data_IF_861972679352
#
_entry.id   IF_861972679352
#
_cell.length_a   1.000
_cell.length_b   1.000
_cell.length_c   1.000
_cell.angle_alpha   90.00
_cell.angle_beta   90.00
_cell.angle_gamma   90.00
#
_symmetry.space_group_name_H-M   'P 1'
#
loop_
_entity.id
_entity.type
_entity.pdbx_description
1 polymer ?
#
# COMPACT_ATOMS: atom_id res chain seq x y z
N UNK A 1 -11.86 19.68 34.93
CA UNK A 1 -10.87 19.94 34.66
C UNK A 1 -10.08 18.50 33.64
N UNK A 2 -10.40 17.15 33.97
CA UNK A 2 -9.96 16.27 33.48
C UNK A 2 -10.62 16.07 31.71
N UNK A 3 -11.86 15.93 32.29
CA UNK A 3 -12.99 16.07 30.84
C UNK A 3 -12.65 17.11 29.76
N UNK A 4 -11.73 18.26 30.38
CA UNK A 4 -11.84 19.40 29.35
C UNK A 4 -10.58 19.04 28.05
N UNK A 5 -9.66 18.22 29.28
CA UNK A 5 -8.28 18.29 28.52
C UNK A 5 -8.75 16.85 27.19
N UNK A 6 -9.10 15.84 27.71
CA UNK A 6 -9.40 14.99 27.04
C UNK A 6 -10.71 15.42 26.02
N UNK A 7 -11.48 16.36 25.69
CA UNK A 7 -12.37 16.87 24.47
C UNK A 7 -11.70 17.62 23.76
N UNK A 8 -10.65 18.42 23.99
CA UNK A 8 -9.33 19.06 23.42
C UNK A 8 -8.65 18.11 22.55
N UNK A 9 -8.02 16.32 23.23
CA UNK A 9 -7.23 15.51 22.62
C UNK A 9 -8.74 15.29 21.65
N UNK A 10 -9.72 14.62 21.37
CA UNK A 10 -10.15 14.73 20.74
C UNK A 10 -10.94 15.04 19.31
N UNK A 11 -10.98 16.51 19.94
CA UNK A 11 -11.20 17.02 18.75
C UNK A 11 -9.94 17.25 17.56
N UNK A 12 -8.90 17.62 18.45
CA UNK A 12 -7.49 18.16 17.70
C UNK A 12 -7.61 16.24 16.50
N UNK A 13 -6.94 15.66 17.29
CA UNK A 13 -7.00 14.05 16.57
C UNK A 13 -8.37 13.84 15.53
N UNK A 14 -9.64 14.41 15.72
CA UNK A 14 -10.51 14.25 14.77
C UNK A 14 -10.25 16.04 13.72
N UNK A 15 -9.45 16.57 14.15
CA UNK A 15 -9.11 17.41 12.74
C UNK A 15 -8.03 17.09 11.96
N UNK A 16 -7.00 16.24 13.07
CA UNK A 16 -5.84 15.48 11.95
C UNK A 16 -6.12 14.43 11.23
N UNK A 17 -7.02 13.41 11.55
CA UNK A 17 -7.85 12.31 10.75
C UNK A 17 -8.48 13.28 9.47
N UNK A 18 -9.33 14.60 9.54
CA UNK A 18 -9.68 14.95 8.26
C UNK A 18 -9.17 15.57 7.27
N UNK A 19 -7.94 16.13 7.93
CA UNK A 19 -6.75 16.89 7.14
C UNK A 19 -6.27 15.78 6.69
N UNK A 20 -5.46 14.44 7.41
CA UNK A 20 -4.67 13.36 6.59
C UNK A 20 -5.89 12.78 5.45
N UNK A 21 -7.09 12.59 5.49
CA UNK A 21 -7.81 11.79 5.02
C UNK A 21 -8.02 12.71 3.58
N UNK A 22 -8.24 14.16 3.88
CA UNK A 22 -8.42 15.04 2.79
C UNK A 22 -6.73 14.64 1.46
N UNK A 23 -6.20 14.70 2.14
CA UNK A 23 -4.61 14.75 1.43
C UNK A 23 -3.94 13.60 0.96
N UNK A 24 -4.60 12.28 1.15
CA UNK A 24 -4.85 11.08 0.94
C UNK A 24 -5.88 11.03 -0.20
N UNK A 25 -6.74 11.59 0.00
CA UNK A 25 -7.92 11.32 -1.27
C UNK A 25 -7.23 12.44 -2.28
N UNK A 26 -6.82 13.48 -2.27
CA UNK A 26 -6.23 14.30 -3.44
C UNK A 26 -4.78 13.66 -3.89
N UNK A 27 -4.05 13.10 -3.39
CA UNK A 27 -2.95 12.41 -4.17
C UNK A 27 -3.72 10.62 -4.71
N UNK A 28 -4.04 10.04 -4.27
CA UNK A 28 -5.01 9.20 -4.85
C UNK A 28 -5.72 9.51 -6.03
N UNK A 29 -6.46 10.40 -6.17
CA UNK A 29 -7.54 11.43 -7.10
C UNK A 29 -6.30 11.80 -7.95
N UNK A 30 -5.58 12.50 -8.05
CA UNK A 30 -4.19 12.89 -8.79
C UNK A 30 -3.32 11.69 -9.62
N UNK A 31 -3.22 10.68 -8.56
CA UNK A 31 -2.59 9.32 -9.26
C UNK A 31 -3.22 8.73 -10.25
N UNK A 32 -4.64 8.81 -9.83
CA UNK A 32 -5.74 7.79 -10.70
C UNK A 32 -5.42 8.80 -12.11
N UNK A 33 -5.95 9.91 -12.06
CA UNK A 33 -6.18 10.96 -13.09
C UNK A 33 -4.50 10.97 -14.06
N UNK A 34 -3.60 10.83 -13.22
CA UNK A 34 -2.20 10.74 -14.38
C UNK A 34 -2.03 9.83 -15.16
N UNK A 35 -2.40 8.64 -14.09
CA UNK A 35 -2.55 7.04 -15.22
C UNK A 35 -3.41 7.58 -16.14
N UNK A 36 -4.91 7.47 -15.85
CA UNK A 36 -5.43 7.91 -17.34
C UNK A 36 -4.92 8.23 -18.69
N UNK A 37 -4.04 9.76 -18.27
CA UNK A 37 -3.80 10.90 -18.90
C UNK A 37 -2.38 10.26 -19.83
N UNK A 38 -1.45 9.39 -18.97
CA UNK A 38 -0.26 9.04 -19.67
C UNK A 38 -0.39 8.42 -20.67
N UNK A 39 -0.09 9.09 -22.01
CA UNK A 39 0.26 8.40 -23.37
C UNK A 39 1.32 8.47 -24.16
N UNK A 40 2.02 8.47 -23.59
CA UNK A 40 3.82 9.39 -24.15
C UNK A 40 4.96 8.73 -24.18
N UNK A 41 4.79 7.19 -23.90
CA UNK A 41 5.70 6.31 -24.19
C UNK A 41 5.37 4.63 -24.65
N UNK A 42 6.50 4.22 -25.64
CA UNK A 42 6.17 2.95 -26.13
C UNK A 42 5.36 1.97 -26.32
N UNK A 43 4.16 1.77 -26.89
CA UNK A 43 3.10 1.28 -26.02
C UNK A 43 3.10 -0.12 -25.41
N UNK A 44 4.54 -0.95 -25.44
CA UNK A 44 4.96 -2.02 -24.78
C UNK A 44 5.27 -1.64 -23.06
N UNK A 45 6.14 -0.47 -23.22
CA UNK A 45 6.46 -0.48 -21.98
C UNK A 45 5.63 0.73 -21.19
N UNK A 46 4.70 1.06 -21.39
CA UNK A 46 3.25 2.15 -21.31
C UNK A 46 2.44 0.90 -20.24
N UNK A 47 2.00 -0.07 -21.05
CA UNK A 47 1.19 -1.07 -20.30
C UNK A 47 1.49 -1.56 -19.69
N UNK A 48 3.17 -2.02 -19.40
CA UNK A 48 3.88 -3.09 -18.00
C UNK A 48 3.65 -1.82 -17.03
N UNK A 49 4.10 -0.42 -17.25
CA UNK A 49 3.69 0.78 -15.89
C UNK A 49 2.62 1.05 -15.38
N UNK A 50 1.52 0.82 -16.25
CA UNK A 50 0.13 1.23 -15.57
C UNK A 50 -0.09 0.35 -15.10
N UNK A 51 0.07 -1.32 -15.65
CA UNK A 51 -0.23 -2.45 -14.80
C UNK A 51 0.10 -2.46 -12.99
N UNK A 52 1.49 -1.93 -13.11
CA UNK A 52 2.33 -1.70 -12.42
C UNK A 52 2.00 -0.99 -11.20
N UNK A 53 1.34 0.45 -11.31
CA UNK A 53 0.86 1.92 -10.70
C UNK A 53 -0.39 1.85 -10.54
N UNK A 54 -1.15 0.71 -11.60
CA UNK A 54 -2.62 0.55 -11.21
C UNK A 54 -2.15 0.01 -9.65
N UNK A 55 -1.31 -1.76 -9.60
CA UNK A 55 -1.53 -2.50 -8.68
C UNK A 55 -0.62 -1.57 -7.36
N UNK A 56 0.18 -0.47 -7.49
CA UNK A 56 0.51 0.62 -6.15
C UNK A 56 -0.79 0.76 -5.64
N UNK A 57 -1.35 1.74 -6.44
CA UNK A 57 -2.49 2.26 -5.62
C UNK A 57 -3.44 1.14 -5.39
N UNK A 58 -3.74 0.17 -5.72
CA UNK A 58 -4.87 -0.44 -5.15
C UNK A 58 -4.14 -1.42 -3.76
N UNK A 59 -2.68 -1.17 -3.67
CA UNK A 59 -2.16 -1.75 -2.73
C UNK A 59 -2.05 -0.87 -1.58
N UNK A 60 -1.80 0.63 -1.77
CA UNK A 60 -1.56 1.37 -0.93
C UNK A 60 -3.08 1.84 -0.26
N UNK A 61 -4.43 1.42 -1.39
CA UNK A 61 -5.60 1.64 -1.07
C UNK A 61 -5.97 0.41 0.52
N UNK A 62 -5.39 -0.71 0.31
CA UNK A 62 -6.07 -1.70 0.85
C UNK A 62 -5.51 -1.39 2.56
N UNK A 63 -4.57 -1.04 2.99
CA UNK A 63 -3.94 -0.84 4.14
C UNK A 63 -4.52 0.89 5.13
N UNK A 64 -4.12 1.43 3.49
CA UNK A 64 -5.11 2.92 4.27
C UNK A 64 -6.51 2.34 4.85
N UNK A 65 -7.36 2.00 4.12
CA UNK A 65 -9.10 1.85 4.69
C UNK A 65 -8.77 0.61 5.97
N UNK A 66 -7.76 0.19 6.18
CA UNK A 66 -7.76 -1.20 7.19
C UNK A 66 -7.33 -0.18 8.55
N UNK A 67 -6.55 1.16 8.45
CA UNK A 67 -6.41 1.68 9.51
C UNK A 67 -7.26 2.95 9.24
N UNK A 68 -8.08 3.06 8.86
CA UNK A 68 -9.15 4.16 9.06
C UNK A 68 -10.32 3.63 10.34
N UNK A 69 -10.33 2.33 9.88
CA UNK A 69 -11.77 1.54 10.35
C UNK A 69 -11.64 1.76 12.41
N UNK A 70 -10.54 1.05 12.58
CA UNK A 70 -9.84 1.70 13.90
C UNK A 70 -9.71 3.16 14.53
N UNK A 71 -9.35 3.98 13.64
CA UNK A 71 -9.02 5.08 13.90
C UNK A 71 -10.74 6.06 14.21
N UNK A 72 -11.50 5.42 13.27
CA UNK A 72 -12.81 5.86 13.65
C UNK A 72 -13.58 5.31 14.75
N UNK A 73 -13.00 3.88 15.40
CA UNK A 73 -13.70 3.64 16.66
C UNK A 73 -13.17 3.89 17.38
N UNK A 74 -12.12 4.28 17.24
CA UNK A 74 -11.37 5.16 18.75
C UNK A 74 -11.64 6.47 18.72
N UNK A 75 -11.87 7.53 17.79
CA UNK A 75 -12.50 8.82 17.88
C UNK A 75 -14.01 8.57 18.78
N UNK A 76 -14.62 7.83 17.84
CA UNK A 76 -16.36 7.51 18.49
C UNK A 76 -16.79 7.06 19.98
N UNK A 77 -15.31 6.06 19.96
CA UNK A 77 -15.50 5.33 21.54
C UNK A 77 -15.06 6.66 22.57
N UNK A 78 -14.42 7.68 22.25
CA UNK A 78 -13.66 8.54 23.21
C UNK A 78 -14.55 9.60 23.03
N UNK A 79 -15.41 9.97 22.29
CA UNK A 79 -16.54 10.97 22.31
C UNK A 79 -18.19 10.84 22.99
N UNK A 80 -17.79 9.45 23.10
CA UNK A 80 -18.95 9.11 23.62
C UNK A 80 -18.58 8.36 25.26
N UNK A 81 -17.14 8.44 25.95
CA UNK A 81 -16.62 8.36 26.67
C UNK A 81 -17.13 6.62 26.78
N UNK A 82 -17.48 6.05 26.08
CA UNK A 82 -17.45 4.87 26.30
C UNK A 82 -16.65 3.80 25.12
N UNK A 83 -16.34 3.10 25.97
CA UNK A 83 -14.37 2.30 25.86
C UNK A 83 -14.85 0.65 26.19
N UNK A 84 -15.21 0.18 25.21
CA UNK A 84 -15.15 -1.72 25.32
C UNK A 84 -13.67 -2.03 24.74
N UNK A 85 -13.23 -2.48 26.37
CA UNK A 85 -12.19 -2.60 26.24
C UNK A 85 -11.56 -4.47 25.26
N UNK A 86 -12.57 -4.92 24.68
CA UNK A 86 -12.14 -5.95 23.55
C UNK A 86 -12.08 -5.68 22.49
N UNK A 87 -12.98 -4.25 21.91
CA UNK A 87 -12.83 -3.90 20.35
C UNK A 87 -11.80 -2.81 20.61
N UNK A 88 -11.40 -2.04 21.94
CA UNK A 88 -10.45 -0.92 21.73
C UNK A 88 -8.81 -1.79 21.64
N UNK A 89 -8.68 -3.22 22.34
CA UNK A 89 -7.79 -3.63 22.14
C UNK A 89 -7.39 -4.15 20.85
N UNK A 90 -8.74 -4.90 20.26
CA UNK A 90 -8.68 -5.49 18.71
C UNK A 90 -8.60 -4.19 17.31
N UNK A 91 -9.21 -2.88 17.83
CA UNK A 91 -8.34 -1.89 16.69
C UNK A 91 -6.86 -1.67 17.25
N UNK A 92 -6.20 -1.23 18.62
CA UNK A 92 -4.50 -1.16 18.42
C UNK A 92 -3.85 -2.42 17.95
N UNK A 93 -4.21 -3.66 17.66
CA UNK A 93 -3.65 -5.11 17.10
C UNK A 93 -4.13 -4.72 15.65
N UNK A 94 -5.24 -4.30 14.89
CA UNK A 94 -5.02 -3.95 13.91
C UNK A 94 -4.33 -2.42 13.65
N UNK A 95 -4.12 -1.59 14.01
CA UNK A 95 -3.29 -0.06 13.99
C UNK A 95 -1.82 -0.76 14.15
N UNK A 96 -1.37 -1.72 14.83
CA UNK A 96 -0.09 -1.98 15.23
C UNK A 96 0.44 -3.20 14.12
N UNK A 97 -0.25 -3.78 13.04
CA UNK A 97 -0.06 -4.47 12.02
C UNK A 97 -0.03 -4.11 10.86
N UNK A 98 -1.08 -2.93 10.99
CA UNK A 98 -0.80 -2.60 9.60
C UNK A 98 0.28 -2.53 8.19
N UNK A 99 1.15 -2.05 8.93
CA UNK A 99 2.76 -1.62 8.46
C UNK A 99 3.08 -3.61 7.87
N UNK A 100 2.75 -3.93 8.63
CA UNK A 100 3.66 -5.30 8.25
C UNK A 100 2.70 -5.92 6.90
N UNK A 101 1.17 -5.62 7.03
CA UNK A 101 -0.07 -5.58 5.80
C UNK A 101 0.57 -5.35 4.55
N UNK A 102 0.74 -3.74 5.07
CA UNK A 102 0.75 -2.78 3.53
C UNK A 102 2.61 -3.61 2.77
N UNK A 103 3.30 -3.87 3.79
CA UNK A 103 4.54 -4.23 2.86
C UNK A 103 4.39 -6.07 2.16
N UNK A 104 3.18 -6.59 3.40
CA UNK A 104 2.74 -8.04 2.40
C UNK A 104 2.11 -7.82 1.38
N UNK A 105 0.92 -6.94 1.50
CA UNK A 105 0.31 -5.95 -0.27
C UNK A 105 0.83 -6.05 -1.16
N UNK A 106 2.72 -5.18 -0.27
CA UNK A 106 3.09 -5.16 -1.89
C UNK A 106 4.06 -5.71 -2.42
N UNK A 107 4.62 -7.06 -1.77
CA UNK A 107 5.11 -8.07 -2.15
C UNK A 107 4.36 -8.97 -3.09
N UNK A 108 3.07 -9.11 -2.24
CA UNK A 108 1.92 -9.70 -3.05
C UNK A 108 1.18 -8.79 -4.66
N UNK A 109 0.97 -7.44 -4.40
CA UNK A 109 0.63 -7.13 -5.70
C UNK A 109 1.38 -6.84 -6.93
N UNK A 110 2.60 -6.86 -6.57
CA UNK A 110 3.95 -6.24 -7.05
C UNK A 110 4.18 -7.68 -7.95
N UNK A 111 3.74 -8.21 -9.28
CA UNK A 111 4.49 -9.05 -10.33
C UNK A 111 5.85 -9.39 -10.37
N UNK A 112 6.40 -8.62 -11.14
CA UNK A 112 7.92 -8.31 -10.44
C UNK A 112 8.73 -8.88 -9.51
N UNK A 113 7.94 -8.69 -8.31
CA UNK A 113 8.50 -8.90 -7.02
C UNK A 113 8.34 -10.55 -6.88
N UNK A 114 7.11 -10.64 -7.26
CA UNK A 114 6.80 -12.32 -7.06
C UNK A 114 7.81 -12.80 -7.95
N UNK A 115 8.01 -12.46 -8.70
CA UNK A 115 9.28 -13.24 -9.58
C UNK A 115 10.20 -13.68 -8.95
N UNK A 116 11.25 -12.30 -8.65
CA UNK A 116 12.12 -12.28 -7.51
C UNK A 116 12.02 -13.13 -6.52
N UNK A 117 10.97 -12.92 -5.87
CA UNK A 117 10.85 -13.56 -4.37
C UNK A 117 10.61 -15.33 -4.69
N UNK A 118 10.08 -15.87 -5.96
CA UNK A 118 9.83 -17.14 -6.06
C UNK A 118 11.20 -17.19 -6.51
N UNK A 119 12.26 -16.67 -7.04
CA UNK A 119 13.53 -17.04 -7.53
C UNK A 119 14.27 -17.37 -6.51
N UNK A 120 14.13 -16.47 -5.33
CA UNK A 120 15.14 -16.47 -4.14
C UNK A 120 14.72 -17.29 -2.89
N UNK A 121 13.04 -17.62 -2.91
CA UNK A 121 12.66 -18.68 -1.96
C UNK A 121 12.62 -20.08 -2.92
N UNK A 122 12.62 -20.20 -4.21
CA UNK A 122 12.85 -21.38 -4.35
C UNK A 122 13.94 -21.69 -5.52
N UNK A 123 14.60 -20.97 -5.23
CA UNK A 123 16.55 -21.24 -5.61
C UNK A 123 16.44 -21.77 -7.13
N UNK A 124 15.69 -21.23 -8.06
CA UNK A 124 15.46 -21.47 -9.54
C UNK A 124 17.04 -20.50 -10.04
N UNK A 125 17.74 -21.29 -10.36
CA UNK A 125 18.87 -20.52 -11.16
C UNK A 125 18.59 -19.87 -12.38
N UNK A 126 19.29 -18.89 -12.42
CA UNK A 126 18.84 -17.83 -13.65
C UNK A 126 18.74 -18.46 -15.14
N UNK A 127 17.91 -18.28 -15.47
CA UNK A 127 18.08 -19.04 -17.04
C UNK A 127 19.20 -18.54 -17.94
N UNK A 128 20.24 -19.18 -18.14
CA UNK A 128 20.96 -18.66 -18.63
C UNK A 128 20.81 -18.94 -20.29
N UNK A 129 19.92 -18.35 -20.67
CA UNK A 129 19.16 -18.18 -22.39
C UNK A 129 20.15 -16.81 -23.39
N UNK A 130 21.04 -15.96 -22.66
CA UNK A 130 21.43 -15.38 -23.45
C UNK A 130 23.16 -15.80 -23.66
N UNK A 131 23.13 -16.55 -23.29
CA UNK A 131 24.95 -17.08 -23.22
C UNK A 131 24.99 -18.11 -24.96
N UNK A 132 23.92 -18.89 -24.97
CA UNK A 132 24.15 -19.88 -25.90
C UNK A 132 23.96 -19.25 -27.54
N UNK A 133 23.07 -18.08 -27.45
CA UNK A 133 22.97 -17.30 -28.77
C UNK A 133 24.52 -16.92 -29.22
N UNK A 134 25.13 -16.11 -28.72
CA UNK A 134 26.43 -15.77 -28.65
C UNK A 134 27.78 -16.62 -28.52
N UNK A 135 27.47 -17.80 -28.29
CA UNK A 135 28.25 -18.70 -28.26
C UNK A 135 28.34 -19.35 -29.68
N UNK A 136 27.09 -19.45 -30.43
CA UNK A 136 26.74 -20.34 -31.70
C UNK A 136 26.83 -19.05 -32.59
N UNK A 137 26.72 -18.21 -32.22
CA UNK A 137 27.61 -16.92 -33.48
C UNK A 137 28.62 -16.98 -33.41
N UNK A 138 30.17 -17.31 -32.32
CA UNK A 138 31.49 -17.53 -32.91
C UNK A 138 31.80 -18.46 -33.16
N UNK A 139 31.00 -19.58 -32.63
CA UNK A 139 31.56 -20.63 -33.60
C UNK A 139 31.14 -20.87 -34.64
N UNK A 140 30.88 -20.07 -35.26
CA UNK A 140 30.31 -20.08 -36.95
C UNK A 140 31.14 -19.26 -37.66
N UNK A 141 32.19 -18.72 -37.07
CA UNK A 141 33.26 -17.78 -38.03
C UNK A 141 34.30 -18.96 -38.08
#
# INVERSE_FOLDING_TARGET
MLTTDTTILVASLAGYLLFSGSQAGYFLYNTFVYLFKSKTLSTRTLQMQRKFFKALCIQAAIPLMAVISPCIYIQVSAGLTYVDMMWSNFSMILLNTHGIWSTLTMLWVHKAYRQTMFEIFFCKKPVSSVTSTYANSIVKL
#
